data_IF_889090824029
#
_entry.id   IF_889090824029
#
_cell.length_a   1.000
_cell.length_b   1.000
_cell.length_c   1.000
_cell.angle_alpha   90.00
_cell.angle_beta   90.00
_cell.angle_gamma   90.00
#
_symmetry.space_group_name_H-M   'P 1'
#
loop_
_entity.id
_entity.type
_entity.pdbx_description
1 polymer ?
#
# COMPACT_ATOMS: atom_id res chain seq x y z
N UNK A 1 16.56 -1.17 10.06
CA UNK A 1 14.94 -1.50 10.50
C UNK A 1 13.82 -1.60 9.28
N UNK A 2 13.06 -2.29 9.33
CA UNK A 2 12.19 -2.37 8.52
C UNK A 2 11.31 -2.29 8.32
N UNK A 3 10.40 -1.65 7.83
CA UNK A 3 8.77 -1.02 7.55
C UNK A 3 8.24 -1.81 6.83
N UNK A 4 7.28 -2.92 6.38
CA UNK A 4 6.27 -3.73 5.57
C UNK A 4 5.01 -3.31 5.46
N UNK A 5 5.29 -2.91 4.68
CA UNK A 5 3.31 -3.00 4.15
C UNK A 5 2.54 -3.42 3.10
N UNK A 6 1.24 -4.04 2.96
CA UNK A 6 0.41 -4.25 1.79
C UNK A 6 -0.52 -3.38 1.68
N UNK A 7 -0.36 -2.77 0.29
CA UNK A 7 -1.11 -1.79 -0.42
C UNK A 7 -2.33 -2.16 -1.17
N UNK A 8 -3.56 -2.45 -0.38
CA UNK A 8 -4.66 -3.02 -1.35
C UNK A 8 -5.74 -2.09 -2.05
N UNK A 9 -5.97 -3.18 -3.55
CA UNK A 9 -6.98 -1.70 -4.37
C UNK A 9 -8.37 -2.40 -4.02
N UNK A 10 -9.63 -1.73 -3.66
CA UNK A 10 -11.12 -2.06 -3.61
C UNK A 10 -11.70 -0.87 -4.50
N UNK A 11 -13.31 -1.49 -4.59
CA UNK A 11 -13.81 -0.02 -5.26
C UNK A 11 -14.18 1.01 -5.08
N UNK A 12 -13.41 1.83 -3.48
CA UNK A 12 -13.51 2.64 -2.50
C UNK A 12 -12.59 3.54 -3.00
N UNK A 13 -11.09 2.81 -3.47
CA UNK A 13 -9.85 2.98 -3.50
C UNK A 13 -8.92 2.44 -3.23
N UNK A 14 -7.84 2.88 -2.55
CA UNK A 14 -6.18 2.03 -2.33
C UNK A 14 -6.12 2.40 -0.47
N UNK A 15 -5.65 1.31 0.20
CA UNK A 15 -5.63 1.49 1.57
C UNK A 15 -4.45 0.46 1.66
N UNK A 16 -3.67 0.38 2.99
CA UNK A 16 -2.49 -0.88 3.30
C UNK A 16 -2.89 -0.83 5.05
N UNK A 17 -1.83 -1.71 5.23
CA UNK A 17 -2.07 -2.49 6.62
C UNK A 17 -0.79 -2.86 6.84
N UNK A 18 0.20 -3.22 8.02
CA UNK A 18 1.05 -3.93 8.15
C UNK A 18 1.00 -5.23 7.39
N UNK A 19 2.76 -5.85 7.29
CA UNK A 19 2.20 -7.12 6.05
C UNK A 19 2.16 -8.12 7.17
N UNK A 20 2.11 -7.89 8.52
CA UNK A 20 1.68 -8.98 9.26
C UNK A 20 0.07 -9.27 9.12
N UNK A 21 -0.11 -8.44 9.06
CA UNK A 21 -1.81 -8.24 9.21
C UNK A 21 -2.73 -8.66 8.21
N UNK A 22 -1.49 -8.72 6.78
CA UNK A 22 -2.05 -9.47 5.54
C UNK A 22 -3.23 -10.15 5.43
N UNK A 23 -2.62 -11.25 6.19
CA UNK A 23 -4.09 -12.50 6.00
C UNK A 23 -5.40 -11.72 6.57
N UNK A 24 -5.23 -11.38 7.60
CA UNK A 24 -6.32 -11.28 9.16
C UNK A 24 -7.41 -9.63 7.77
N UNK A 25 -6.05 -9.19 6.88
CA UNK A 25 -7.23 -8.50 6.41
C UNK A 25 -7.52 -8.18 5.06
N UNK A 26 -7.03 -9.54 4.57
CA UNK A 26 -8.04 -10.38 3.53
C UNK A 26 -9.43 -11.00 3.76
N UNK A 27 -9.24 -11.79 4.81
CA UNK A 27 -10.52 -12.50 5.57
C UNK A 27 -11.64 -11.54 6.23
N UNK A 28 -11.04 -10.16 6.48
CA UNK A 28 -12.27 -9.23 6.83
C UNK A 28 -11.49 -7.55 6.36
N UNK A 29 -11.85 -7.34 5.71
CA UNK A 29 -11.51 -6.20 4.39
C UNK A 29 -12.45 -5.08 5.38
N UNK A 30 -13.33 -5.02 6.03
CA UNK A 30 -14.08 -4.09 6.65
C UNK A 30 -13.53 -3.11 7.77
N UNK A 31 -13.12 -4.49 8.69
CA UNK A 31 -12.64 -4.13 9.94
C UNK A 31 -11.03 -3.66 9.94
N UNK A 32 -10.37 -3.67 9.02
CA UNK A 32 -8.68 -3.18 8.72
C UNK A 32 -8.71 -2.09 7.71
N UNK A 33 -10.14 -1.51 7.31
CA UNK A 33 -10.36 -0.40 5.82
C UNK A 33 -10.60 0.99 6.96
N UNK A 34 -9.70 0.76 7.60
CA UNK A 34 -9.64 2.61 8.35
C UNK A 34 -9.44 3.87 7.84
N UNK A 35 -8.24 3.67 6.31
CA UNK A 35 -8.02 4.76 5.79
C UNK A 35 -8.23 4.54 4.33
N UNK A 36 -8.97 5.32 3.83
CA UNK A 36 -9.12 4.85 2.10
C UNK A 36 -8.51 6.18 1.40
N UNK A 37 -7.58 5.54 0.46
CA UNK A 37 -6.99 6.74 -0.17
C UNK A 37 -7.34 6.70 -2.07
N UNK A 38 -7.79 7.93 -2.39
CA UNK A 38 -8.26 7.86 -4.18
C UNK A 38 -7.17 7.38 -5.14
N UNK A 39 -6.22 7.48 -4.58
CA UNK A 39 -4.81 6.92 -5.53
C UNK A 39 -4.03 6.22 -4.78
N UNK A 40 -3.29 5.39 -5.63
CA UNK A 40 -2.22 4.13 -4.83
C UNK A 40 -1.07 4.76 -4.40
N UNK A 41 -0.71 6.03 -5.25
CA UNK A 41 0.54 6.79 -4.40
C UNK A 41 -0.02 7.83 -3.29
N UNK A 42 -1.10 8.31 -2.71
CA UNK A 42 -1.03 8.69 -1.77
C UNK A 42 -1.16 7.76 -0.76
N UNK A 43 -2.08 6.73 -0.46
CA UNK A 43 -1.46 5.34 0.00
C UNK A 43 -0.18 5.04 0.30
N UNK A 44 0.72 4.80 -0.69
CA UNK A 44 1.98 4.43 -0.36
C UNK A 44 3.14 6.14 0.52
N UNK A 45 2.40 7.11 -0.01
CA UNK A 45 2.90 8.21 0.59
C UNK A 45 2.98 8.33 2.35
N UNK A 46 1.64 7.69 2.35
CA UNK A 46 0.96 7.43 4.14
C UNK A 46 2.24 6.24 4.62
N UNK A 47 1.97 5.30 3.88
CA UNK A 47 2.96 4.24 4.48
C UNK A 47 4.42 4.89 4.30
N UNK A 48 4.96 5.74 3.56
CA UNK A 48 6.38 6.00 3.73
C UNK A 48 6.00 7.22 5.17
N UNK A 49 5.50 7.87 5.37
CA UNK A 49 5.30 8.81 6.68
C UNK A 49 5.33 7.52 8.07
N UNK A 50 4.85 6.76 7.96
CA UNK A 50 4.50 5.77 9.24
C UNK A 50 6.13 5.14 9.50
N UNK A 51 6.19 4.58 8.40
CA UNK A 51 7.70 3.97 8.05
C UNK A 51 9.11 5.31 8.63
N UNK A 52 8.86 6.30 8.57
CA UNK A 52 9.83 7.47 9.05
C UNK A 52 9.65 7.49 10.43
N UNK A 53 8.34 8.43 10.51
CA UNK A 53 7.78 7.75 12.10
C UNK A 53 8.01 6.59 12.68
N UNK A 54 8.37 5.92 12.51
CA UNK A 54 8.98 4.32 13.46
C UNK A 54 10.35 4.38 12.69
N UNK A 55 11.11 5.41 12.39
CA UNK A 55 12.40 5.16 12.01
C UNK A 55 12.70 3.95 11.47
N UNK A 56 12.24 3.44 10.59
CA UNK A 56 12.79 2.84 9.87
C UNK A 56 13.78 3.13 8.71
N UNK A 57 14.45 2.47 8.29
CA UNK A 57 15.57 2.65 7.20
C UNK A 57 15.57 2.00 5.90
N UNK A 58 14.16 1.11 5.79
CA UNK A 58 13.72 0.11 5.02
C UNK A 58 12.31 0.46 4.52
N UNK A 59 11.60 0.71 3.14
CA UNK A 59 10.52 0.87 3.01
C UNK A 59 10.06 -0.21 2.29
N UNK A 60 9.01 -1.46 2.28
CA UNK A 60 8.96 -2.49 1.89
C UNK A 60 7.29 -2.69 1.65
N UNK A 61 6.61 -2.03 0.59
CA UNK A 61 5.56 -1.99 -0.25
C UNK A 61 4.90 -3.53 -1.02
N UNK A 62 4.49 -3.87 -0.41
CA UNK A 62 3.05 -5.25 -1.28
C UNK A 62 2.23 -4.60 -1.92
N UNK A 63 1.83 -5.34 -3.16
CA UNK A 63 0.59 -4.62 -3.55
C UNK A 63 0.46 -3.85 -4.43
N UNK A 64 2.44 -2.87 -4.81
CA UNK A 64 2.31 -1.98 -4.93
C UNK A 64 3.01 -1.92 -6.64
N UNK A 65 2.77 -1.94 -8.05
CA UNK A 65 3.16 -2.07 -9.49
C UNK A 65 4.38 -0.55 -9.52
N UNK A 66 4.06 -0.56 -11.05
CA UNK A 66 5.27 0.14 -11.22
C UNK A 66 4.95 1.43 -10.83
N UNK A 67 5.14 2.09 -9.00
CA UNK A 67 4.83 3.66 -8.67
C UNK A 67 7.05 3.84 -8.45
N UNK A 68 6.93 4.26 -9.47
CA UNK A 68 8.27 5.07 -9.47
C UNK A 68 8.51 5.99 -8.93
N UNK A 69 7.53 7.19 -8.81
CA UNK A 69 7.54 8.43 -7.99
C UNK A 69 7.88 7.99 -6.47
N UNK A 70 7.45 6.82 -5.69
CA UNK A 70 7.85 6.65 -3.93
C UNK A 70 9.00 6.29 -4.18
N UNK A 71 9.61 5.26 -4.89
CA UNK A 71 10.87 5.23 -4.87
C UNK A 71 11.68 6.41 -4.68
N UNK A 72 11.43 7.53 -5.30
CA UNK A 72 12.08 8.73 -5.32
C UNK A 72 11.62 9.58 -4.08
N UNK A 73 10.88 9.45 -3.94
CA UNK A 73 10.37 10.10 -2.71
C UNK A 73 10.94 9.72 -0.95
N UNK A 74 10.95 8.24 -0.92
CA UNK A 74 11.35 7.32 -0.02
C UNK A 74 13.08 7.68 0.10
N UNK A 75 13.66 7.53 -1.08
CA UNK A 75 15.01 7.56 -0.90
C UNK A 75 15.33 9.38 -0.85
N UNK A 76 14.49 10.54 -1.14
CA UNK A 76 15.02 11.43 -0.72
C UNK A 76 14.77 11.68 0.68
N UNK A 77 14.35 10.96 1.24
CA UNK A 77 13.62 10.86 2.96
C UNK A 77 14.61 10.27 3.53
N UNK A 78 15.62 9.69 2.72
CA UNK A 78 16.38 8.54 3.65
C UNK A 78 16.51 7.09 3.83
N UNK A 79 15.25 6.68 3.38
CA UNK A 79 14.38 5.42 3.25
C UNK A 79 14.87 4.78 2.24
N UNK A 80 15.29 3.55 1.74
CA UNK A 80 15.70 2.42 0.91
C UNK A 80 14.38 1.87 0.25
N UNK A 81 13.64 1.85 -0.63
CA UNK A 81 12.77 1.69 -1.37
C UNK A 81 12.80 0.30 -1.94
N UNK A 82 11.89 -0.88 -1.19
CA UNK A 82 11.96 -2.19 -1.85
C UNK A 82 10.17 -2.16 -2.40
N UNK A 83 9.47 -2.26 -3.58
CA UNK A 83 8.16 -2.74 -4.40
C UNK A 83 8.35 -3.93 -4.74
N UNK A 84 7.23 -4.84 -4.16
CA UNK A 84 7.27 -5.95 -4.86
C UNK A 84 5.64 -6.02 -5.53
N UNK A 85 5.46 -6.63 -6.74
CA UNK A 85 4.51 -6.72 -7.57
C UNK A 85 3.28 -6.71 -6.99
N UNK A 86 1.83 -6.33 -7.70
CA UNK A 86 0.69 -6.60 -6.60
C UNK A 86 0.67 -8.22 -7.36
N UNK A 87 0.23 -9.22 -6.20
CA UNK A 87 -0.84 -10.08 -6.60
C UNK A 87 -2.17 -10.26 -6.66
N UNK A 88 -2.42 -11.15 -6.98
CA UNK A 88 -4.40 -11.13 -7.27
C UNK A 88 -4.83 -11.02 -5.80
N UNK A 89 -4.30 -11.63 -4.99
CA UNK A 89 -4.80 -11.48 -3.70
C UNK A 89 -4.57 -10.01 -3.15
N UNK A 90 -4.42 -9.12 -3.54
CA UNK A 90 -4.22 -7.44 -3.53
C UNK A 90 -5.72 -6.51 -3.92
N UNK A 91 -5.77 -7.85 -4.51
CA UNK A 91 -7.34 -6.88 -5.32
C UNK A 91 -8.56 -7.94 -4.61
N UNK A 92 -9.23 -7.01 -3.70
CA UNK A 92 -10.04 -7.74 -2.33
C UNK A 92 -11.64 -7.83 -2.79
N UNK A 93 -12.12 -6.67 -3.78
CA UNK A 93 -13.21 -7.19 -4.57
C UNK A 93 -13.20 -6.96 -6.11
N UNK A 94 -14.11 -7.65 -7.00
CA UNK A 94 -14.00 -7.27 -8.29
C UNK A 94 -14.21 -5.89 -8.63
N UNK A 95 -13.00 -5.25 -9.35
CA UNK A 95 -12.96 -4.03 -9.82
C UNK A 95 -13.83 -3.73 -11.13
N UNK A 96 -14.77 -3.11 -10.57
CA UNK A 96 -16.33 -3.17 -11.63
C UNK A 96 -15.98 -2.35 -12.56
N UNK A 97 -14.52 -1.63 -12.81
CA UNK A 97 -14.56 -0.56 -14.14
C UNK A 97 -15.59 -0.01 -14.50
N UNK A 98 -16.55 0.60 -13.42
CA UNK A 98 -18.16 1.49 -14.70
C UNK A 98 -17.68 2.21 -15.74
N UNK A 99 -18.26 1.37 -16.68
CA UNK A 99 -18.08 1.36 -18.30
C UNK A 99 -18.44 2.90 -18.67
N UNK A 100 -17.64 3.72 -18.83
CA UNK A 100 -18.29 5.27 -19.09
C UNK A 100 -18.63 4.89 -20.17
N UNK A 101 -20.25 5.31 -19.89
CA UNK A 101 -21.17 5.74 -20.83
C UNK A 101 -21.11 6.70 -21.65
#
# INVERSE_FOLDING_TARGET
MKAEFTVFEDADGYWFVPRSEENAAIADPSSYRVCVHSTKIAACRVALLQAIDTGATELHLHGCGSTTSIKREATSSGVKPFIYWPSITTRIAPFVRAKKA
#
